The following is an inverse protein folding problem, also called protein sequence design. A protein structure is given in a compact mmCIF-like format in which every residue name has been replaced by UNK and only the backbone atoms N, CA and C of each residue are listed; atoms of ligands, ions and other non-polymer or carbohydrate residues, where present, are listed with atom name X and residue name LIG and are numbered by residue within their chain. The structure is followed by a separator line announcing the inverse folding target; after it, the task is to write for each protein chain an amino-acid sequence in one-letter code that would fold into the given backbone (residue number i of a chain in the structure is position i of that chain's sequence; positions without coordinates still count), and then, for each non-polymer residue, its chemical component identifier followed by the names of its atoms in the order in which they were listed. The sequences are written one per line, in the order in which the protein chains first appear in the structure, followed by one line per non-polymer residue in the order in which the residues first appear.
data_IF_474369289611
#
_entry.id   IF_474369289611
#
_cell.length_a   1.000
_cell.length_b   1.000
_cell.length_c   1.000
_cell.angle_alpha   90.00
_cell.angle_beta   90.00
_cell.angle_gamma   90.00
#
_symmetry.space_group_name_H-M   'P 1'
#
loop_
_entity.id
_entity.type
_entity.pdbx_description
1 polymer ?
#
# COMPACT_ATOMS: atom_id res chain seq x y z
N UNK A 1 5.49 11.22 -20.81
CA UNK A 1 6.13 11.33 -19.51
C UNK A 1 7.50 10.77 -19.54
N UNK A 2 8.07 11.75 -18.28
CA UNK A 2 9.76 11.05 -18.37
C UNK A 2 9.77 10.18 -16.70
N UNK A 3 10.33 9.17 -16.99
CA UNK A 3 10.03 7.92 -16.28
C UNK A 3 10.33 8.36 -15.22
N UNK A 4 11.13 9.33 -14.65
CA UNK A 4 10.87 10.16 -13.38
C UNK A 4 9.33 10.89 -12.58
N UNK A 5 8.91 11.42 -13.67
CA UNK A 5 7.09 12.02 -13.68
C UNK A 5 6.45 10.81 -13.47
N UNK A 6 6.79 9.62 -14.08
CA UNK A 6 5.77 8.93 -13.98
C UNK A 6 5.94 7.91 -12.67
N UNK A 7 7.06 7.34 -11.98
CA UNK A 7 7.27 7.05 -10.62
C UNK A 7 6.60 8.23 -9.75
N UNK A 8 6.73 9.55 -9.99
CA UNK A 8 6.10 10.09 -8.69
C UNK A 8 4.28 10.06 -8.78
N UNK A 9 3.74 10.01 -10.16
CA UNK A 9 2.51 9.71 -10.29
C UNK A 9 1.78 8.26 -9.27
N UNK A 10 2.68 7.61 -9.63
CA UNK A 10 2.89 6.04 -9.55
C UNK A 10 2.82 5.94 -7.89
N UNK A 11 3.31 6.89 -7.26
CA UNK A 11 3.73 6.86 -5.68
C UNK A 11 3.04 7.62 -5.09
N UNK A 12 2.03 8.65 -5.86
CA UNK A 12 1.84 8.83 -5.24
C UNK A 12 0.12 8.33 -4.71
N UNK A 13 0.16 7.04 -6.17
CA UNK A 13 -1.48 6.17 -6.25
C UNK A 13 -0.96 5.39 -4.62
N UNK A 14 0.27 5.40 -4.73
CA UNK A 14 0.66 3.89 -3.35
C UNK A 14 0.38 5.06 -1.93
N UNK A 15 0.75 6.34 -2.01
CA UNK A 15 0.50 7.23 -0.94
C UNK A 15 -0.84 7.51 -0.41
N UNK A 16 -1.83 7.50 -1.26
CA UNK A 16 -3.20 7.40 -1.25
C UNK A 16 -4.31 6.12 -0.72
N UNK A 17 -3.58 4.80 -1.40
CA UNK A 17 -4.34 3.76 -1.24
C UNK A 17 -3.50 3.45 0.10
N UNK A 18 -2.55 3.66 0.60
CA UNK A 18 -2.06 3.62 2.17
C UNK A 18 -2.90 4.42 3.23
N UNK A 19 -3.04 6.14 3.00
CA UNK A 19 -3.42 6.28 3.32
C UNK A 19 -5.15 5.37 3.62
N UNK A 20 -5.86 5.49 2.35
CA UNK A 20 -7.04 4.86 2.70
C UNK A 20 -7.14 3.22 3.63
N UNK A 21 -6.09 2.54 3.41
CA UNK A 21 -6.25 1.33 3.95
C UNK A 21 -5.65 2.23 5.62
N UNK A 22 -4.83 2.97 6.17
CA UNK A 22 -5.02 3.17 7.56
C UNK A 22 -6.04 3.82 7.93
N UNK A 23 -7.10 4.89 7.47
CA UNK A 23 -7.94 5.81 7.73
C UNK A 23 -9.24 4.60 7.94
N UNK A 24 -9.12 3.40 7.16
CA UNK A 24 -10.57 2.11 6.90
C UNK A 24 -9.79 1.52 8.26
N UNK A 25 -8.72 1.29 9.05
CA UNK A 25 -8.54 0.80 10.17
C UNK A 25 -8.67 1.53 11.33
N UNK A 26 -8.51 3.07 11.44
CA UNK A 26 -8.63 3.83 12.14
C UNK A 26 -9.48 3.38 13.28
N UNK A 27 -9.34 3.68 14.65
CA UNK A 27 -10.27 3.39 15.84
C UNK A 27 -10.93 1.12 15.69
N UNK A 28 -10.33 0.63 14.15
CA UNK A 28 -11.35 -0.58 14.56
C UNK A 28 -10.26 -1.72 15.45
N UNK A 29 -10.67 -2.35 15.53
CA UNK A 29 -9.88 -3.72 16.46
C UNK A 29 -10.02 -5.07 15.20
N UNK A 30 -9.13 -5.95 15.24
CA UNK A 30 -9.85 -6.94 13.98
C UNK A 30 -10.57 -7.79 14.23
N UNK A 31 -10.91 -7.70 15.41
CA UNK A 31 -12.36 -8.80 15.70
C UNK A 31 -13.50 -7.69 14.64
N UNK A 32 -13.98 -6.26 15.32
CA UNK A 32 -14.63 -5.28 14.58
C UNK A 32 -14.82 -5.26 13.00
N UNK A 33 -13.23 -5.39 12.50
CA UNK A 33 -12.96 -5.36 11.44
C UNK A 33 -13.89 -6.47 10.77
N UNK A 34 -13.07 -7.87 11.02
CA UNK A 34 -14.01 -9.17 10.96
C UNK A 34 -15.57 -9.55 10.99
N UNK A 35 -16.47 -8.64 11.26
CA UNK A 35 -17.77 -8.20 11.45
C UNK A 35 -17.96 -7.54 10.35
N UNK A 36 -17.55 -6.86 9.89
CA UNK A 36 -17.86 -5.32 9.09
C UNK A 36 -17.13 -6.47 7.45
N UNK A 37 -18.26 -6.60 6.73
CA UNK A 37 -17.72 -6.72 5.76
C UNK A 37 -17.71 -6.34 4.75
N UNK A 38 -18.21 -5.08 4.67
CA UNK A 38 -17.84 -3.61 3.63
C UNK A 38 -16.33 -2.95 4.14
N UNK A 39 -16.31 -2.62 5.17
CA UNK A 39 -14.89 -2.05 5.76
C UNK A 39 -13.90 -3.65 5.88
N UNK A 40 -13.76 -4.14 5.65
CA UNK A 40 -13.11 -5.86 5.24
C UNK A 40 -12.33 -5.64 3.65
N UNK A 41 -13.49 -5.46 2.76
CA UNK A 41 -13.13 -5.58 1.55
C UNK A 41 -12.67 -4.07 1.26
N UNK A 42 -13.01 -3.08 1.68
CA UNK A 42 -12.55 -1.88 1.64
C UNK A 42 -11.15 -2.04 1.54
N UNK A 43 -10.48 -2.59 3.00
CA UNK A 43 -9.25 -2.72 3.26
C UNK A 43 -8.22 -3.36 2.40
N UNK A 44 -8.89 -4.54 1.85
CA UNK A 44 -8.49 -5.55 1.11
C UNK A 44 -8.00 -4.98 -0.41
N UNK A 45 -9.42 -4.29 -1.07
CA UNK A 45 -9.18 -2.85 -2.24
C UNK A 45 -8.08 -2.37 -2.35
N UNK A 46 -8.19 -1.41 -0.68
CA UNK A 46 -7.13 -0.46 -0.52
C UNK A 46 -5.31 -0.82 -1.04
N UNK A 47 -5.07 -2.44 -0.38
CA UNK A 47 -3.60 -3.10 -0.11
C UNK A 47 -3.91 -3.64 -1.61
N UNK A 48 -4.47 -4.31 -2.36
CA UNK A 48 -4.52 -4.57 -3.75
C UNK A 48 -3.60 -3.50 -4.49
N UNK A 49 -4.31 -2.42 -4.38
CA UNK A 49 -4.23 -1.00 -5.03
C UNK A 49 -2.77 -1.22 -4.59
N UNK A 50 -2.72 -0.29 -3.58
CA UNK A 50 -0.68 -0.30 -2.91
C UNK A 50 -0.01 -1.50 -3.82
N UNK A 51 -0.34 -2.26 -3.72
CA UNK A 51 0.49 -3.43 -4.35
C UNK A 51 0.78 -3.43 -5.98
N UNK A 52 -0.54 -3.24 -6.72
CA UNK A 52 -0.15 -2.93 -7.83
C UNK A 52 0.22 -1.85 -8.27
N UNK A 53 0.00 -0.72 -8.10
CA UNK A 53 1.07 0.38 -7.70
C UNK A 53 2.61 0.32 -7.59
N UNK A 54 2.81 -0.67 -6.23
CA UNK A 54 4.40 -1.05 -6.18
C UNK A 54 5.06 -1.73 -7.32
N UNK A 55 4.08 -2.38 -7.90
CA UNK A 55 4.57 -3.04 -9.41
C UNK A 55 5.09 -2.55 -9.95
N UNK A 56 4.23 -1.32 -10.38
CA UNK A 56 3.98 -0.45 -11.64
C UNK A 56 5.49 0.19 -11.20
N UNK A 57 6.07 0.96 -10.25
CA UNK A 57 7.15 1.85 -9.70
C UNK A 57 8.69 0.98 -10.67
N UNK A 58 9.61 2.11 -11.29
CA UNK A 58 10.10 1.75 -12.24
C UNK A 58 11.25 0.40 -11.28
N UNK A 59 12.07 -0.48 -12.47
CA UNK A 59 13.46 -1.51 -11.92
C UNK A 59 14.37 -0.07 -11.01
N UNK A 60 14.89 1.07 -11.66
CA UNK A 60 15.83 2.12 -11.11
C UNK A 60 15.15 2.42 -9.80
N UNK A 61 14.23 2.85 -9.76
CA UNK A 61 13.70 3.73 -8.47
C UNK A 61 13.32 2.65 -7.73
N UNK A 62 13.34 1.18 -7.29
CA UNK A 62 13.05 0.53 -6.52
C UNK A 62 14.32 -0.09 -6.06
N UNK A 63 15.42 -0.10 -7.09
CA UNK A 63 16.53 -0.80 -6.71
C UNK A 63 17.50 0.61 -5.61
N UNK A 64 16.87 1.93 -6.01
CA UNK A 64 17.68 3.19 -5.59
C UNK A 64 17.08 3.58 -4.07
N UNK A 65 15.31 2.69 -3.43
CA UNK A 65 14.80 2.68 -2.53
C UNK A 65 14.70 1.14 -1.92
N UNK A 66 16.37 0.35 -1.66
CA UNK A 66 15.59 -1.06 -1.56
C UNK A 66 15.15 -1.05 0.68
N UNK A 67 15.10 -0.36 1.17
CA UNK A 67 14.16 -0.19 2.27
C UNK A 67 12.76 -0.24 2.34
N UNK A 68 12.18 0.16 1.34
CA UNK A 68 11.27 -0.12 1.24
C UNK A 68 10.53 -1.63 0.69
N UNK A 69 9.56 -2.05 1.31
CA UNK A 69 9.40 -3.64 1.10
C UNK A 69 8.45 -3.92 -0.51
N UNK A 70 8.93 -3.39 -1.43
CA UNK A 70 8.41 -3.94 -2.90
C UNK A 70 8.06 -5.24 -3.17
N UNK A 71 8.85 -5.98 -2.74
CA UNK A 71 8.05 -7.45 -2.98
C UNK A 71 7.04 -8.19 -2.25
N UNK A 72 6.98 -7.34 -0.70
CA UNK A 72 6.43 -8.01 -0.06
C UNK A 72 4.50 -7.44 -0.25
N UNK A 73 4.71 -6.26 -0.83
CA UNK A 73 4.07 -5.20 -1.36
C UNK A 73 3.21 -5.77 -2.72
N UNK A 74 4.15 -6.34 -3.49
CA UNK A 74 3.57 -6.39 -4.82
C UNK A 74 3.07 -8.57 -4.24
N UNK A 75 3.63 -9.19 -3.30
CA UNK A 75 3.37 -10.41 -3.03
C UNK A 75 1.66 -10.27 -2.69
N UNK A 76 1.57 -9.56 -1.96
CA UNK A 76 0.40 -9.11 -0.90
C UNK A 76 -0.91 -8.71 -2.04
N UNK A 77 -0.47 -8.41 -2.98
CA UNK A 77 -1.76 -8.14 -3.84
C UNK A 77 -1.70 -9.03 -4.72
N UNK A 78 -0.98 -10.01 -4.97
CA UNK A 78 -1.05 -11.66 -5.52
C UNK A 78 -1.57 -12.55 -4.89
N UNK A 79 -1.40 -12.43 -3.29
CA UNK A 79 -2.51 -13.04 -2.16
C UNK A 79 -4.12 -12.69 -2.34
N UNK A 80 -4.38 -11.36 -2.53
CA UNK A 80 -5.25 -10.88 -2.36
C UNK A 80 -6.65 -10.85 -3.80
N UNK A 81 -5.75 -10.84 -5.00
CA UNK A 81 -6.31 -11.43 -5.80
C UNK A 81 -6.66 -12.58 -6.64
N UNK A 82 -6.31 -14.01 -5.95
CA UNK A 82 -5.77 -15.26 -6.29
C UNK A 82 -6.20 -15.88 -5.38
N UNK A 83 -6.27 -15.52 -3.73
CA UNK A 83 -6.62 -16.65 -2.47
C UNK A 83 -7.84 -16.11 -2.27
N UNK A 84 -9.05 -15.41 -2.25
CA UNK A 84 -10.16 -15.04 -1.70
C UNK A 84 -10.83 -16.31 -0.68
N UNK A 85 -10.18 -17.24 -0.57
CA UNK A 85 -10.60 -18.16 0.39
C UNK A 85 -9.87 -18.12 1.66
N UNK A 86 -8.38 -17.78 1.59
CA UNK A 86 -7.22 -17.94 2.78
C UNK A 86 -6.45 -16.55 3.17
N UNK A 87 -7.38 -15.46 2.86
CA UNK A 87 -7.09 -13.81 3.47
C UNK A 87 -6.57 -14.24 4.86
N UNK A 88 -6.04 -14.14 5.39
CA UNK A 88 -5.94 -13.35 7.07
C UNK A 88 -5.90 -12.26 7.58
N UNK A 89 -7.58 -11.98 7.84
CA UNK A 89 -7.61 -10.63 8.15
C UNK A 89 -6.78 -10.00 8.94
N UNK A 90 -6.27 -11.03 10.49
CA UNK A 90 -5.88 -10.27 11.41
C UNK A 90 -4.68 -9.99 11.16
N UNK A 91 -3.75 -10.96 9.76
CA UNK A 91 -2.56 -10.15 9.42
C UNK A 91 -2.88 -8.76 8.95
N UNK A 92 -3.69 -8.78 7.74
CA UNK A 92 -4.51 -7.65 6.75
C UNK A 92 -4.04 -6.62 8.04
N UNK A 93 -4.92 -6.61 8.52
CA UNK A 93 -5.64 -5.22 9.59
C UNK A 93 -3.75 -5.42 9.93
N UNK A 94 -3.01 -6.13 10.98
CA UNK A 94 -2.00 -6.11 11.46
C UNK A 94 -0.88 -5.11 10.91
N UNK A 95 -1.19 -5.17 9.44
CA UNK A 95 0.42 -4.84 8.21
C UNK A 95 -0.50 -3.18 7.91
N UNK A 96 -1.82 -2.84 8.14
CA UNK A 96 -2.04 -1.95 7.94
C UNK A 96 -2.16 -0.83 9.11
N UNK A 97 -2.02 -1.55 10.44
CA UNK A 97 -2.14 -0.49 11.47
C UNK A 97 -0.60 -0.15 12.01
N UNK A 98 0.23 -1.00 11.95
CA UNK A 98 1.94 -1.50 11.92
C UNK A 98 3.01 -1.45 11.17
N UNK A 99 2.24 -1.07 9.74
CA UNK A 99 3.45 -1.20 8.90
C UNK A 99 3.41 0.16 7.92
N UNK A 100 1.74 0.46 7.41
CA UNK A 100 1.66 1.20 6.64
C UNK A 100 2.02 2.58 7.46
N UNK A 101 1.63 3.10 8.33
CA UNK A 101 2.11 4.46 8.49
C UNK A 101 3.55 4.87 8.46
N UNK A 102 4.57 4.03 8.50
CA UNK A 102 5.79 4.25 8.57
C UNK A 102 6.34 4.22 6.97
N UNK A 103 5.47 3.32 5.72
CA UNK A 103 5.38 3.27 4.39
C UNK A 103 5.12 4.55 3.67
N UNK A 104 3.98 5.36 4.28
CA UNK A 104 3.34 6.64 4.17
C UNK A 104 4.44 7.59 4.50
N UNK A 105 5.04 7.82 5.71
CA UNK A 105 6.11 8.62 5.71
C UNK A 105 6.82 8.54 4.77
N UNK A 106 7.72 7.49 4.21
CA UNK A 106 8.48 7.43 3.34
C UNK A 106 8.12 7.84 2.11
N UNK A 107 7.22 7.85 1.35
CA UNK A 107 6.51 8.15 0.30
C UNK A 107 6.07 9.58 0.48
N UNK A 108 6.27 10.35 1.62
CA UNK A 108 5.59 11.82 1.29
C UNK A 108 6.77 12.26 1.21
N UNK A 109 7.98 11.61 1.94
CA UNK A 109 9.26 12.11 2.12
C UNK A 109 10.16 12.05 0.50
N UNK A 110 9.82 11.18 -0.32
CA UNK A 110 10.18 10.92 -1.95
C UNK A 110 9.03 12.24 -2.62
N UNK A 111 8.25 12.43 -2.39
CA UNK A 111 7.04 13.39 -2.64
C UNK A 111 7.32 14.17 -2.76
N UNK A 112 7.94 15.00 -1.44
CA UNK A 112 8.48 16.10 -1.28
C UNK A 112 9.64 16.90 -1.97
N UNK A 113 10.56 15.58 -1.80
CA UNK A 113 11.63 16.75 -3.00
C UNK A 113 10.86 17.43 -4.00
N UNK A 114 11.46 18.72 -4.15
CA UNK A 114 11.41 19.74 -5.16
C UNK A 114 11.23 19.20 -6.19
N UNK A 115 9.89 19.23 -6.81
CA UNK A 115 10.05 19.26 -8.31
C UNK A 115 11.00 20.23 -8.95
N UNK A 116 11.94 19.59 -9.62
CA UNK A 116 12.53 20.04 -10.90
C UNK A 116 12.07 20.69 -11.88
N UNK A 117 12.20 22.08 -11.78
CA UNK A 117 11.74 22.92 -12.94
C UNK A 117 11.51 22.50 -14.09
#
# INVERSE_FOLDING_TARGET
MRPEERDAAILWDMLQSARDATGIVAGATAESLRRDRLRTLALERSMELLGEAAGRVSATFRAAHPQVPWRAMIGLRNILAHEYGRIDHERLFMTAVKELPALITQLERFLSAPKPR
#
